data_IF_162848922422
#
_entry.id   IF_162848922422
#
_cell.length_a   1.000
_cell.length_b   1.000
_cell.length_c   1.000
_cell.angle_alpha   90.00
_cell.angle_beta   90.00
_cell.angle_gamma   90.00
#
_symmetry.space_group_name_H-M   'P 1'
#
loop_
_entity.id
_entity.type
_entity.pdbx_description
1 polymer ?
#
# COMPACT_ATOMS: atom_id res chain seq x y z
N UNK A 1 -2.82 4.25 14.98
CA UNK A 1 -2.31 4.20 15.98
C UNK A 1 -1.06 2.74 16.38
N UNK A 2 -0.82 2.54 17.66
CA UNK A 2 0.92 1.71 17.24
C UNK A 2 0.18 0.75 17.65
N UNK A 3 0.49 -0.65 17.39
CA UNK A 3 0.09 -1.81 17.73
C UNK A 3 0.35 -2.33 19.41
N UNK A 4 -0.86 -2.46 19.69
CA UNK A 4 -1.07 -2.52 21.14
C UNK A 4 -1.02 -4.15 21.91
N UNK A 5 0.78 -4.62 21.96
CA UNK A 5 1.33 -5.81 22.13
C UNK A 5 0.37 -6.68 23.66
N UNK A 6 -0.18 -7.57 23.68
CA UNK A 6 -0.77 -8.08 24.81
C UNK A 6 0.04 -8.71 25.32
N UNK A 7 -0.19 -8.28 26.85
CA UNK A 7 1.39 -8.62 28.08
C UNK A 7 0.65 -9.78 28.72
N UNK A 8 1.70 -10.77 28.17
CA UNK A 8 1.74 -12.11 28.09
C UNK A 8 2.35 -12.32 29.98
N UNK A 9 2.47 -11.77 30.59
CA UNK A 9 3.12 -11.80 31.87
C UNK A 9 4.85 -11.65 32.02
N UNK A 10 5.37 -11.87 32.83
CA UNK A 10 6.98 -11.96 32.98
C UNK A 10 7.22 -13.41 33.35
N UNK A 11 6.59 -14.45 33.81
CA UNK A 11 6.47 -15.61 34.04
C UNK A 11 4.73 -16.62 33.85
N UNK A 12 5.42 -17.62 33.64
CA UNK A 12 3.72 -18.31 33.50
C UNK A 12 2.75 -18.23 34.58
N UNK A 13 1.88 -17.91 34.33
CA UNK A 13 0.43 -17.84 35.19
C UNK A 13 0.70 -16.78 36.96
N UNK A 14 1.96 -15.77 36.80
CA UNK A 14 2.74 -14.72 37.56
C UNK A 14 1.53 -13.85 38.02
N UNK A 15 0.48 -14.02 37.28
CA UNK A 15 -0.64 -12.70 37.20
C UNK A 15 -0.42 -11.42 36.78
N UNK A 16 0.95 -10.95 36.31
CA UNK A 16 1.30 -9.90 35.59
C UNK A 16 1.07 -9.29 34.21
N UNK A 17 0.48 -10.63 33.78
CA UNK A 17 0.12 -9.95 32.17
C UNK A 17 -1.13 -9.79 32.23
N UNK A 18 -1.77 -9.82 31.11
CA UNK A 18 -3.04 -9.03 30.82
C UNK A 18 -4.62 -10.11 31.07
N UNK A 19 -5.13 -9.31 31.70
CA UNK A 19 -6.68 -10.21 32.01
C UNK A 19 -6.85 -10.37 30.36
N UNK A 20 -7.69 -11.89 30.76
CA UNK A 20 -8.45 -11.99 29.05
C UNK A 20 -8.77 -10.94 28.73
N UNK A 21 -10.32 -10.06 29.24
CA UNK A 21 -10.79 -9.62 29.08
C UNK A 21 -10.29 -8.08 28.17
N UNK A 22 -9.19 -7.77 29.07
CA UNK A 22 -8.14 -6.40 28.39
C UNK A 22 -7.41 -7.23 27.19
N UNK A 23 -7.01 -8.22 27.46
CA UNK A 23 -6.27 -8.69 26.06
C UNK A 23 -7.14 -8.85 24.63
N UNK A 24 -8.38 -9.39 24.93
CA UNK A 24 -8.97 -9.43 23.72
C UNK A 24 -9.54 -8.25 23.49
N UNK A 25 -9.65 -7.17 24.32
CA UNK A 25 -10.00 -5.82 23.87
C UNK A 25 -8.90 -5.44 23.30
N UNK A 26 -7.69 -5.08 23.65
CA UNK A 26 -6.50 -5.41 22.89
C UNK A 26 -6.24 -5.95 20.99
N UNK A 27 -6.83 -6.69 21.46
CA UNK A 27 -6.78 -7.85 19.62
C UNK A 27 -7.94 -7.30 19.12
N UNK A 28 -9.63 -6.87 19.80
CA UNK A 28 -10.08 -6.59 18.73
C UNK A 28 -9.68 -4.95 18.27
N UNK A 29 -9.15 -4.19 19.04
CA UNK A 29 -8.48 -3.55 18.44
C UNK A 29 -7.26 -2.61 17.41
N UNK A 30 -6.09 -3.83 17.60
CA UNK A 30 -5.57 -4.40 16.51
C UNK A 30 -5.99 -4.64 15.50
N UNK A 31 -7.21 -5.72 15.43
CA UNK A 31 -7.89 -5.89 14.15
C UNK A 31 -8.50 -5.01 13.44
N UNK A 32 -9.41 -4.04 14.30
CA UNK A 32 -9.83 -3.25 13.81
C UNK A 32 -9.47 -1.83 12.81
N UNK A 33 -7.67 -1.61 13.48
CA UNK A 33 -7.04 -1.02 13.23
C UNK A 33 -6.31 -1.51 12.43
N UNK A 34 -5.86 -3.17 11.51
CA UNK A 34 -5.47 -3.80 10.61
C UNK A 34 -7.03 -3.50 9.64
N UNK A 35 -7.92 -3.56 9.60
CA UNK A 35 -8.93 -3.97 8.87
C UNK A 35 -9.50 -2.56 8.17
N UNK A 36 -9.15 -1.25 8.88
CA UNK A 36 -9.77 0.11 8.45
C UNK A 36 -7.91 0.51 7.73
N UNK A 37 -6.89 0.25 8.00
CA UNK A 37 -5.45 0.58 7.55
C UNK A 37 -5.28 -0.30 6.46
N UNK A 38 -6.27 -0.31 5.18
CA UNK A 38 -5.88 -0.49 4.06
C UNK A 38 -4.61 0.10 3.47
N UNK A 39 -3.42 -0.43 3.31
CA UNK A 39 -2.47 -0.04 2.59
C UNK A 39 -2.63 1.20 1.63
N UNK A 40 -4.09 0.90 0.86
CA UNK A 40 -4.42 1.83 -0.34
C UNK A 40 -6.06 1.79 -0.12
N UNK A 41 -6.20 3.06 0.67
CA UNK A 41 -7.62 3.25 1.20
C UNK A 41 -8.26 3.94 0.15
N UNK A 42 -9.96 3.36 0.16
CA UNK A 42 -10.65 3.94 -0.91
C UNK A 42 -10.37 4.76 -2.11
N UNK A 43 -9.66 5.54 -2.25
CA UNK A 43 -9.20 6.25 -3.48
C UNK A 43 -8.85 6.12 -4.34
N UNK A 44 -7.49 5.79 -4.12
CA UNK A 44 -7.02 4.61 -5.09
C UNK A 44 -7.95 3.57 -4.91
N UNK A 45 -8.49 3.38 -5.72
CA UNK A 45 -9.21 1.75 -5.86
C UNK A 45 -7.86 0.85 -6.20
N UNK A 46 -7.09 0.32 -5.77
CA UNK A 46 -6.16 -0.84 -6.31
C UNK A 46 -7.16 -2.19 -6.52
N UNK A 47 -8.00 -1.95 -6.71
CA UNK A 47 -9.28 -2.68 -7.50
C UNK A 47 -10.02 -1.97 -8.52
N UNK A 48 -8.95 -2.28 -9.56
CA UNK A 48 -9.08 -0.16 -10.64
C UNK A 48 -7.15 -0.36 -10.96
N UNK A 49 -7.24 1.06 -11.86
CA UNK A 49 -6.42 1.00 -12.81
C UNK A 49 -5.50 2.29 -12.63
N UNK A 50 -5.48 2.75 -11.57
CA UNK A 50 -4.50 4.35 -11.56
C UNK A 50 -3.74 4.12 -9.71
N UNK A 51 -2.56 5.21 -9.74
CA UNK A 51 -1.45 5.07 -8.87
C UNK A 51 -0.89 7.28 -9.05
N UNK A 52 -0.78 6.89 -7.15
CA UNK A 52 0.05 8.64 -7.03
C UNK A 52 0.69 8.41 -5.54
N UNK A 53 1.48 9.72 -5.36
CA UNK A 53 2.21 10.03 -4.26
C UNK A 53 1.34 11.41 -3.45
N UNK A 54 1.66 11.51 -2.24
CA UNK A 54 1.17 12.28 -1.18
C UNK A 54 1.99 13.00 -0.42
N UNK A 55 2.63 13.21 -1.02
CA UNK A 55 3.69 14.51 0.25
C UNK A 55 4.00 15.88 -0.99
N UNK A 56 4.19 16.90 -0.42
CA UNK A 56 4.15 18.15 -1.02
C UNK A 56 5.36 18.54 -1.66
N UNK A 57 5.46 18.43 -3.00
CA UNK A 57 6.71 18.40 -3.98
C UNK A 57 7.52 17.08 -4.08
N UNK A 58 7.00 16.39 -3.86
CA UNK A 58 7.17 14.65 -3.94
C UNK A 58 7.08 14.04 -5.52
N UNK A 59 7.91 14.19 -6.06
CA UNK A 59 7.82 13.51 -7.56
C UNK A 59 6.86 11.89 -7.19
N UNK A 60 5.34 11.84 -8.53
CA UNK A 60 5.54 10.39 -8.23
C UNK A 60 6.50 9.57 -9.27
N UNK A 61 7.87 9.13 -8.56
CA UNK A 61 8.43 8.37 -8.90
C UNK A 61 8.07 6.95 -9.15
N UNK A 62 7.70 6.87 -10.49
CA UNK A 62 7.91 5.59 -11.23
C UNK A 62 9.47 5.33 -11.38
N UNK A 63 10.01 6.19 -11.19
CA UNK A 63 11.93 5.64 -11.05
C UNK A 63 11.90 4.12 -10.65
N UNK A 64 12.06 3.39 -11.91
CA UNK A 64 13.26 2.43 -11.64
C UNK A 64 14.57 3.00 -11.02
N UNK A 65 14.81 2.48 -10.17
CA UNK A 65 16.29 2.93 -9.41
C UNK A 65 17.22 2.25 -11.51
N UNK A 66 18.39 2.74 -11.98
CA UNK A 66 19.34 2.70 -12.36
C UNK A 66 19.12 3.45 -14.02
N UNK A 67 18.15 2.01 -14.52
CA UNK A 67 17.95 1.75 -15.80
C UNK A 67 16.50 1.43 -16.38
N UNK A 68 15.59 1.15 -15.63
CA UNK A 68 14.08 0.71 -15.69
C UNK A 68 12.74 2.07 -16.40
N UNK A 69 11.89 1.54 -16.66
CA UNK A 69 10.91 2.36 -17.58
C UNK A 69 9.22 2.19 -17.11
N UNK A 70 8.24 2.67 -17.54
CA UNK A 70 6.96 2.84 -16.85
C UNK A 70 6.42 1.99 -18.01
N UNK A 71 4.84 1.55 -17.72
CA UNK A 71 3.89 0.72 -18.95
C UNK A 71 2.66 1.18 -18.43
N UNK A 72 2.03 1.47 -19.77
CA UNK A 72 0.52 2.20 -20.15
C UNK A 72 0.38 1.33 -21.52
N UNK A 73 -0.76 2.02 -21.80
CA UNK A 73 -1.70 1.87 -22.60
C UNK A 73 -2.86 3.43 -22.57
N UNK A 74 -3.52 3.89 -24.29
CA UNK A 74 -3.58 3.29 -25.17
C UNK A 74 -2.85 4.36 -25.98
N UNK A 75 -1.75 5.43 -26.03
CA UNK A 75 -0.54 5.25 -26.29
C UNK A 75 -0.11 3.98 -25.19
N UNK A 76 0.30 2.81 -25.87
CA UNK A 76 1.00 1.84 -25.41
C UNK A 76 2.42 2.79 -24.82
N UNK A 77 2.51 2.78 -23.83
CA UNK A 77 3.85 3.37 -23.25
C UNK A 77 4.36 1.70 -22.82
N UNK A 78 4.58 0.73 -23.78
CA UNK A 78 5.08 -0.11 -23.36
C UNK A 78 6.69 -0.50 -23.03
N UNK A 79 7.20 -0.44 -21.64
CA UNK A 79 8.50 -0.14 -21.53
C UNK A 79 8.73 1.29 -22.01
N UNK A 80 9.78 1.28 -22.90
CA UNK A 80 10.09 2.49 -23.60
C UNK A 80 9.75 2.82 -25.18
N UNK A 81 8.93 1.61 -25.78
CA UNK A 81 8.34 1.99 -26.96
C UNK A 81 6.96 2.41 -26.29
N UNK A 82 7.07 3.86 -27.38
CA UNK A 82 5.70 5.03 -27.06
C UNK A 82 4.74 4.64 -28.04
N UNK A 83 4.52 4.00 -28.60
CA UNK A 83 3.40 3.23 -29.81
C UNK A 83 2.22 3.47 -29.74
N UNK A 84 1.39 3.60 -30.77
CA UNK A 84 -0.12 3.85 -31.17
C UNK A 84 -0.37 2.28 -30.82
N UNK A 85 -1.73 1.95 -30.75
CA UNK A 85 -2.25 0.82 -30.90
C UNK A 85 -3.54 1.04 -31.61
N UNK A 86 -3.30 2.11 -32.37
CA UNK A 86 -4.43 2.43 -33.54
C UNK A 86 -3.90 2.30 -34.93
N UNK A 87 -4.80 2.39 -36.35
CA UNK A 87 -4.00 2.64 -37.37
C UNK A 87 -3.33 3.87 -37.77
N UNK A 88 -2.66 4.24 -38.72
CA UNK A 88 -2.05 5.85 -38.44
C UNK A 88 -1.74 6.65 -36.94
N UNK A 89 -0.89 6.29 -36.34
CA UNK A 89 -0.61 6.70 -35.04
C UNK A 89 0.76 7.07 -35.27
N UNK A 90 1.39 8.29 -35.01
CA UNK A 90 2.83 8.75 -35.41
C UNK A 90 3.28 8.73 -33.87
N UNK A 91 4.51 7.72 -34.22
CA UNK A 91 5.21 7.58 -32.80
C UNK A 91 6.51 8.46 -33.15
N UNK A 92 6.44 9.47 -32.58
CA UNK A 92 7.86 10.44 -32.02
C UNK A 92 8.56 10.66 -30.49
N UNK A 93 10.20 9.98 -30.73
CA UNK A 93 10.70 9.67 -29.89
C UNK A 93 11.85 10.67 -29.96
#
# INVERSE_FOLDING_TARGET
>A
MAQTTINVGSNANDGTGDDLRSAFISVNANFTELYDASPVTSSISLAGNTISTNASNANLKLLASGTGVIELEGIQIRDNHIEGIRSNEDLII
#
